data_IF_518587488143
#
_entry.id   IF_518587488143
#
_cell.length_a   1.000
_cell.length_b   1.000
_cell.length_c   1.000
_cell.angle_alpha   90.00
_cell.angle_beta   90.00
_cell.angle_gamma   90.00
#
_symmetry.space_group_name_H-M   'P 1'
#
loop_
_entity.id
_entity.type
_entity.pdbx_description
1 polymer ?
#
# COMPACT_ATOMS: atom_id res chain seq x y z
N UNK A 1 -5.86 -2.96 16.03
CA UNK A 1 -5.65 -2.12 14.68
C UNK A 1 -4.98 -1.12 15.37
N UNK A 2 -4.24 -0.18 14.59
CA UNK A 2 -4.41 1.60 15.31
C UNK A 2 -5.33 2.20 15.99
N UNK A 3 -5.13 3.10 16.73
CA UNK A 3 -6.57 4.20 17.19
C UNK A 3 -6.69 5.07 16.03
N UNK A 4 -8.12 5.23 15.55
CA UNK A 4 -8.79 5.91 15.23
C UNK A 4 -9.80 6.74 15.73
N UNK A 5 -9.83 8.15 15.42
CA UNK A 5 -10.74 9.24 15.45
C UNK A 5 -11.96 9.47 14.07
N UNK A 6 -12.79 9.79 14.51
CA UNK A 6 -14.03 9.98 13.57
C UNK A 6 -13.66 11.19 12.43
N UNK A 7 -13.70 11.02 11.27
CA UNK A 7 -13.04 11.96 10.48
C UNK A 7 -11.66 12.21 9.92
N UNK A 8 -10.94 11.00 10.71
CA UNK A 8 -9.40 10.94 10.14
C UNK A 8 -9.89 10.07 9.01
N UNK A 9 -8.55 11.40 7.60
CA UNK A 9 -8.03 10.73 6.65
C UNK A 9 -6.43 9.58 6.99
N UNK A 10 -7.33 8.10 6.70
CA UNK A 10 -5.83 7.60 6.78
C UNK A 10 -5.86 6.51 5.58
N UNK A 11 -4.28 6.69 5.09
CA UNK A 11 -4.25 5.43 4.30
C UNK A 11 -3.66 4.06 4.54
N UNK A 12 -4.05 3.16 3.65
CA UNK A 12 -4.06 1.89 4.10
C UNK A 12 -2.70 0.99 2.92
N UNK A 13 -1.41 0.84 3.61
CA UNK A 13 -0.36 0.67 2.52
C UNK A 13 0.43 -0.78 3.19
N UNK A 14 -0.20 -2.15 2.17
CA UNK A 14 0.27 -3.03 2.30
C UNK A 14 1.02 -3.54 1.77
N UNK A 15 1.72 -4.62 2.24
CA UNK A 15 3.07 -5.35 1.70
C UNK A 15 3.87 -6.25 2.33
N UNK A 16 4.23 -7.29 1.70
CA UNK A 16 5.22 -8.18 2.90
C UNK A 16 6.28 -7.60 3.18
N UNK A 17 6.72 -6.68 2.11
CA UNK A 17 8.02 -5.61 3.78
C UNK A 17 9.28 -6.76 3.43
N UNK A 18 9.83 -7.48 2.54
CA UNK A 18 11.01 -8.72 2.95
C UNK A 18 11.97 -8.45 2.00
N UNK A 19 12.84 -7.53 2.53
CA UNK A 19 12.92 -6.55 3.50
C UNK A 19 12.68 -5.18 3.31
N UNK A 20 11.46 -4.69 4.36
CA UNK A 20 11.26 -3.48 3.76
C UNK A 20 12.67 -2.27 3.56
N UNK A 21 12.29 -1.19 3.07
CA UNK A 21 13.63 -0.37 2.50
C UNK A 21 13.29 0.86 2.22
N UNK A 22 14.08 1.84 1.95
CA UNK A 22 14.02 3.29 2.05
C UNK A 22 13.35 3.73 0.82
N UNK A 23 12.75 2.65 -0.36
CA UNK A 23 11.83 3.04 -0.93
C UNK A 23 10.06 2.73 -0.84
N UNK A 24 10.05 2.07 0.42
CA UNK A 24 8.47 2.17 0.68
C UNK A 24 8.51 2.78 1.92
N UNK A 25 9.70 4.01 2.49
CA UNK A 25 9.35 5.08 3.39
C UNK A 25 9.72 6.15 2.76
N UNK A 26 10.02 6.20 1.23
CA UNK A 26 9.67 7.50 -0.10
C UNK A 26 7.74 7.05 -0.33
N UNK A 27 7.38 5.43 -0.75
CA UNK A 27 5.99 5.38 -0.69
C UNK A 27 5.09 6.50 0.24
N UNK A 28 5.84 5.77 1.61
CA UNK A 28 4.65 6.30 3.02
C UNK A 28 5.08 7.95 3.09
N UNK A 29 5.80 8.40 2.63
CA UNK A 29 6.21 9.69 3.10
C UNK A 29 5.53 10.67 1.88
N UNK A 30 5.59 10.37 0.80
CA UNK A 30 4.63 10.45 -0.76
C UNK A 30 3.06 10.63 -0.01
N UNK A 31 2.60 9.40 0.44
CA UNK A 31 1.12 9.34 0.37
C UNK A 31 0.61 10.37 1.71
N UNK A 32 1.24 10.22 2.74
CA UNK A 32 1.38 11.15 4.00
C UNK A 32 1.07 12.44 3.63
N UNK A 33 1.97 13.14 2.86
CA UNK A 33 1.73 14.42 2.17
C UNK A 33 1.31 14.77 1.29
N UNK A 34 1.12 13.60 -0.20
CA UNK A 34 -0.08 14.22 -1.00
C UNK A 34 -1.33 14.02 -0.70
N UNK A 35 -1.39 12.93 0.08
CA UNK A 35 -2.64 12.53 0.12
C UNK A 35 -3.70 13.77 1.54
N UNK A 36 -2.61 14.19 2.03
CA UNK A 36 -3.13 15.10 3.56
C UNK A 36 -3.62 14.16 4.58
N UNK A 37 -2.98 12.94 4.71
CA UNK A 37 -3.15 11.82 5.82
C UNK A 37 -3.09 12.44 7.19
N UNK A 38 -3.87 11.90 8.08
CA UNK A 38 -3.43 12.02 9.51
C UNK A 38 -2.66 10.89 10.08
N UNK A 39 -3.34 9.54 9.66
CA UNK A 39 -1.87 8.60 9.65
C UNK A 39 -2.14 7.45 8.43
N UNK A 40 -0.39 7.44 8.52
CA UNK A 40 -0.54 5.62 7.45
C UNK A 40 -0.68 5.02 8.15
N UNK A 41 -1.14 3.78 7.88
CA UNK A 41 -1.13 2.48 8.44
C UNK A 41 -0.57 1.49 7.33
N UNK A 42 0.84 0.96 7.75
CA UNK A 42 2.03 0.28 7.11
C UNK A 42 1.49 -1.33 7.48
N UNK A 43 0.77 -1.80 6.59
CA UNK A 43 0.16 -3.01 6.78
C UNK A 43 1.28 -4.45 6.64
N UNK A 44 1.68 -5.01 7.15
CA UNK A 44 2.85 -6.06 6.82
C UNK A 44 1.96 -6.97 6.77
N UNK A 45 2.05 -7.94 5.65
CA UNK A 45 1.27 -8.56 5.85
C UNK A 45 1.60 -10.34 5.59
N UNK A 46 0.48 -11.59 5.78
CA UNK A 46 1.30 -12.85 5.84
C UNK A 46 2.00 -13.23 5.13
N UNK A 47 2.05 -12.25 3.55
CA UNK A 47 2.27 -12.83 2.59
C UNK A 47 1.47 -12.74 1.44
N UNK A 48 1.91 -12.58 0.18
CA UNK A 48 0.85 -12.57 -1.04
C UNK A 48 0.81 -14.37 -1.84
N UNK A 49 -0.77 -14.74 -1.49
CA UNK A 49 -0.67 -16.29 -2.08
C UNK A 49 0.35 -16.53 -3.48
N UNK A 50 0.17 -15.43 -4.12
CA UNK A 50 0.59 -15.61 -5.80
C UNK A 50 2.07 -15.44 -5.69
N UNK A 51 2.55 -15.16 -4.61
CA UNK A 51 4.06 -15.03 -4.86
C UNK A 51 4.69 -16.59 -3.92
N UNK A 52 5.71 -16.63 -4.40
CA UNK A 52 6.41 -17.70 -3.58
C UNK A 52 6.99 -17.19 -2.41
N UNK A 53 6.59 -17.62 -1.17
CA UNK A 53 7.09 -17.76 -0.06
C UNK A 53 8.41 -18.23 0.73
N UNK A 54 9.21 -18.87 -0.24
CA UNK A 54 10.47 -19.51 0.00
C UNK A 54 11.44 -17.92 0.07
N UNK A 55 11.93 -18.13 1.31
CA UNK A 55 12.60 -16.72 1.67
C UNK A 55 11.73 -15.17 2.29
N UNK A 56 10.81 -16.18 2.41
CA UNK A 56 10.19 -14.73 3.44
C UNK A 56 9.77 -14.85 4.51
N UNK A 57 11.26 -14.07 5.28
CA UNK A 57 11.04 -13.63 6.87
C UNK A 57 10.29 -14.11 7.88
N UNK A 58 10.41 -14.35 8.69
CA UNK A 58 9.53 -14.07 9.79
C UNK A 58 8.50 -12.89 10.30
N UNK A 59 6.83 -12.83 10.58
CA UNK A 59 6.36 -12.13 10.24
C UNK A 59 6.49 -10.79 11.34
N UNK A 60 7.10 -11.49 12.68
CA UNK A 60 8.33 -10.89 13.51
C UNK A 60 9.18 -10.02 13.07
N UNK A 61 9.74 -10.35 12.71
CA UNK A 61 11.42 -10.25 11.84
C UNK A 61 11.04 -9.08 11.09
N UNK A 62 9.86 -9.21 10.06
CA UNK A 62 9.67 -8.04 9.05
C UNK A 62 9.14 -6.75 9.91
N UNK A 63 8.88 -6.98 10.54
CA UNK A 63 7.98 -5.95 11.61
C UNK A 63 8.89 -5.10 12.31
N UNK A 64 9.74 -5.84 12.91
CA UNK A 64 10.69 -4.73 13.48
C UNK A 64 11.57 -4.43 12.83
N UNK A 65 11.88 -4.95 11.49
CA UNK A 65 12.17 -3.83 10.10
C UNK A 65 11.69 -2.75 9.87
N UNK A 66 10.72 -2.71 9.84
CA UNK A 66 9.31 -1.53 9.51
C UNK A 66 9.79 -0.75 10.35
N UNK A 67 9.29 -1.14 11.74
CA UNK A 67 9.64 -0.38 13.30
C UNK A 67 10.51 0.71 13.02
N UNK A 68 12.07 0.18 12.79
CA UNK A 68 13.22 0.48 12.97
C UNK A 68 13.55 1.70 11.72
N UNK A 69 12.42 1.24 10.68
CA UNK A 69 13.02 2.61 9.29
C UNK A 69 11.76 3.41 9.22
N UNK A 70 10.80 3.53 9.57
CA UNK A 70 9.52 4.45 10.04
C UNK A 70 9.83 5.37 10.90
N UNK A 71 10.82 6.77 10.78
CA UNK A 71 10.98 7.65 11.42
C UNK A 71 9.62 8.34 11.99
N UNK A 72 8.18 8.59 11.06
CA UNK A 72 7.34 9.55 11.12
C UNK A 72 6.36 8.50 12.18
N UNK A 73 5.86 9.64 13.09
CA UNK A 73 4.90 9.02 14.11
C UNK A 73 3.67 8.97 13.59
N UNK A 74 2.77 9.20 12.71
CA UNK A 74 1.87 8.94 11.83
C UNK A 74 1.90 7.82 11.05
N UNK A 75 2.83 6.90 10.66
CA UNK A 75 2.79 5.71 10.36
C UNK A 75 3.03 4.78 11.28
N UNK A 76 1.71 4.07 11.07
CA UNK A 76 1.34 3.45 12.53
C UNK A 76 1.93 1.69 11.47
N UNK A 77 2.74 1.09 11.92
CA UNK A 77 2.75 -0.27 11.50
C UNK A 77 2.03 -1.62 12.49
N UNK A 78 1.45 -2.19 11.60
CA UNK A 78 0.92 -3.48 11.92
C UNK A 78 0.63 -4.48 11.02
N UNK A 79 0.14 -5.58 11.93
CA UNK A 79 -0.16 -6.77 10.96
C UNK A 79 -1.40 -7.48 11.70
N UNK A 80 -2.43 -6.49 11.75
CA UNK A 80 -3.89 -7.18 12.28
C UNK A 80 -4.48 -7.84 11.28
N UNK A 81 -3.94 -7.96 9.83
CA UNK A 81 -4.24 -9.31 9.21
C UNK A 81 -3.98 -10.46 9.10
N UNK A 82 -3.56 -10.59 10.65
CA UNK A 82 -2.70 -11.92 11.04
C UNK A 82 -4.23 -12.61 11.84
N UNK A 83 -4.88 -11.65 12.82
CA UNK A 83 -5.88 -11.73 13.50
C UNK A 83 -7.18 -11.96 12.69
N UNK A 84 -7.10 -11.64 11.53
CA UNK A 84 -8.29 -12.10 10.79
C UNK A 84 -8.08 -13.36 9.87
N UNK A 85 -7.17 -14.11 9.83
CA UNK A 85 -6.75 -15.65 9.71
C UNK A 85 -7.29 -15.08 7.55
N UNK A 86 -7.42 -13.89 7.41
CA UNK A 86 -6.63 -14.09 5.95
C UNK A 86 -6.01 -13.18 5.04
N UNK A 87 -5.62 -13.83 4.06
CA UNK A 87 -4.40 -13.18 3.17
C UNK A 87 -5.00 -12.65 1.96
N UNK A 88 -6.60 -12.17 2.14
CA UNK A 88 -6.81 -11.73 0.90
C UNK A 88 -7.28 -10.03 0.99
N UNK A 89 -6.62 -9.20 0.64
CA UNK A 89 -7.07 -7.78 1.00
C UNK A 89 -8.42 -7.18 0.67
N UNK A 90 -8.94 -7.59 -0.27
CA UNK A 90 -10.61 -7.56 -0.73
C UNK A 90 -11.01 -7.76 1.26
N UNK A 91 -10.98 -8.74 1.53
CA UNK A 91 -11.81 -9.32 2.69
C UNK A 91 -10.66 -8.33 3.88
N UNK A 92 -9.46 -8.16 4.18
CA UNK A 92 -9.18 -7.18 4.78
C UNK A 92 -9.57 -5.58 4.85
N UNK A 93 -9.87 -5.32 3.54
CA UNK A 93 -10.33 -3.93 3.33
C UNK A 93 -11.72 -3.69 4.20
N UNK A 94 -12.72 -5.01 3.35
CA UNK A 94 -14.00 -5.25 4.70
C UNK A 94 -13.94 -4.70 5.70
N UNK A 95 -13.31 -5.58 6.29
CA UNK A 95 -13.24 -5.77 7.67
C UNK A 95 -12.87 -4.46 8.22
N UNK A 96 -11.97 -3.63 7.54
CA UNK A 96 -11.01 -2.42 8.24
C UNK A 96 -12.52 -1.42 8.19
N UNK A 97 -13.08 -1.56 6.65
CA UNK A 97 -14.54 -0.44 6.62
C UNK A 97 -15.43 -0.81 7.17
N UNK A 98 -15.63 -2.21 8.31
CA UNK A 98 -17.05 -2.51 8.94
C UNK A 98 -16.79 -2.18 10.47
N UNK A 99 -15.31 -2.02 10.93
CA UNK A 99 -15.07 -1.11 11.92
C UNK A 99 -14.70 -0.06 12.05
N UNK A 100 -14.30 0.47 11.22
CA UNK A 100 -14.00 2.16 11.36
C UNK A 100 -15.24 2.58 10.20
N UNK A 101 -16.46 2.96 10.77
CA UNK A 101 -17.23 3.28 9.67
C UNK A 101 -17.28 5.20 9.80
N UNK A 102 -16.74 5.45 10.64
CA UNK A 102 -16.24 7.25 10.53
C UNK A 102 -15.00 7.46 10.49
N UNK A 103 -14.14 6.32 9.39
CA UNK A 103 -12.88 7.03 9.13
C UNK A 103 -12.85 7.00 7.39
N UNK A 104 -12.05 7.83 7.19
CA UNK A 104 -11.96 8.07 5.50
C UNK A 104 -10.56 7.31 5.43
N UNK A 105 -10.82 5.79 4.87
CA UNK A 105 -10.05 5.06 4.21
C UNK A 105 -9.12 5.67 2.39
N UNK A 106 -7.92 5.05 2.76
CA UNK A 106 -7.28 5.53 0.53
C UNK A 106 -6.60 3.97 0.66
N UNK A 107 -6.75 3.65 -0.15
CA UNK A 107 -5.68 2.02 -0.46
C UNK A 107 -4.88 2.79 -1.14
N UNK A 108 -2.99 2.54 -0.51
CA UNK A 108 -1.93 3.23 -0.94
C UNK A 108 -1.49 1.40 -1.24
N UNK A 109 -0.64 2.01 -2.88
CA UNK A 109 0.05 1.12 -2.58
C UNK A 109 1.01 1.47 -4.28
N UNK A 110 2.69 0.71 -4.31
CA UNK A 110 3.34 1.28 -5.67
C UNK A 110 2.75 0.75 -6.75
N UNK A 111 3.33 1.47 -7.69
CA UNK A 111 3.24 1.21 -9.20
C UNK A 111 3.84 -0.42 -9.68
N UNK A 112 4.77 -0.63 -9.03
CA UNK A 112 5.19 -2.27 -9.26
C UNK A 112 4.06 -3.08 -9.06
N UNK A 113 2.82 -3.32 -8.32
CA UNK A 113 1.43 -3.54 -7.82
C UNK A 113 0.86 -3.32 -8.82
N UNK A 114 0.33 -2.65 -9.92
CA UNK A 114 -0.64 -1.62 -10.34
C UNK A 114 -0.56 -2.81 -11.92
N UNK A 115 0.27 -3.43 -12.31
CA UNK A 115 0.95 -4.40 -13.07
C UNK A 115 0.11 -5.70 -12.99
N UNK A 116 -0.20 -6.01 -12.18
CA UNK A 116 -0.66 -7.48 -11.21
C UNK A 116 -1.82 -7.39 -10.45
N UNK A 117 -1.78 -6.17 -10.40
CA UNK A 117 -2.90 -5.95 -9.32
C UNK A 117 -4.48 -6.70 -9.61
N UNK A 118 -4.61 -7.05 -11.32
CA UNK A 118 -5.73 -7.64 -11.55
C UNK A 118 -5.45 -9.01 -11.68
N UNK A 119 -4.61 -9.67 -10.95
CA UNK A 119 -4.71 -11.00 -10.99
C UNK A 119 -5.27 -11.10 -8.97
N UNK A 120 -5.12 -10.55 -8.17
CA UNK A 120 -5.64 -10.34 -7.03
C UNK A 120 -6.73 -10.61 -6.68
N UNK A 121 -7.16 -11.73 -5.88
CA UNK A 121 -8.22 -11.98 -5.32
C UNK A 121 -9.70 -11.36 -5.14
N UNK A 122 -10.96 -11.00 -5.88
CA UNK A 122 -11.43 -10.03 -6.18
C UNK A 122 -11.14 -9.13 -6.11
N UNK A 123 -10.36 -8.57 -7.13
CA UNK A 123 -9.82 -6.95 -6.84
C UNK A 123 -10.54 -6.17 -7.87
N UNK A 124 -11.70 -5.93 -8.06
CA UNK A 124 -12.70 -5.03 -9.09
C UNK A 124 -13.43 -4.74 -7.36
N UNK A 125 -14.03 -5.75 -6.83
CA UNK A 125 -13.75 -5.41 -5.07
C UNK A 125 -12.85 -4.51 -4.39
N UNK A 126 -11.98 -4.96 -4.50
CA UNK A 126 -10.93 -3.81 -4.04
C UNK A 126 -10.60 -2.31 -4.43
N UNK A 127 -10.66 -2.56 -5.75
CA UNK A 127 -11.05 -0.65 -6.34
C UNK A 127 -12.63 -0.33 -6.32
N UNK A 128 -13.35 -1.13 -5.14
CA UNK A 128 -14.95 -0.42 -5.39
C UNK A 128 -14.88 -0.23 -3.63
N UNK A 129 -14.01 -0.58 -2.88
CA UNK A 129 -14.13 -0.69 -1.51
C UNK A 129 -13.48 0.74 -1.00
N UNK A 130 -12.36 1.33 -1.54
CA UNK A 130 -11.67 2.42 -0.65
C UNK A 130 -11.26 3.19 -2.51
N UNK A 131 -11.11 4.53 -2.27
CA UNK A 131 -10.11 5.13 -3.47
C UNK A 131 -8.65 4.50 -3.19
N UNK A 132 -7.85 4.90 -4.04
CA UNK A 132 -7.08 4.09 -4.50
C UNK A 132 -6.00 5.39 -4.74
N UNK A 133 -4.59 5.08 -4.21
CA UNK A 133 -3.37 5.68 -4.54
C UNK A 133 -2.77 5.14 -5.21
N UNK A 134 -2.31 5.40 -6.15
CA UNK A 134 -0.72 4.65 -6.76
C UNK A 134 0.20 5.84 -6.89
N UNK A 135 1.40 4.69 -6.46
CA UNK A 135 2.83 6.04 -6.14
C UNK A 135 3.77 5.34 -7.18
N UNK A 136 3.99 6.28 -8.14
CA UNK A 136 4.85 6.27 -8.86
C UNK A 136 6.44 5.65 -8.73
N UNK A 137 6.88 4.74 -9.03
CA UNK A 137 8.24 4.20 -9.01
C UNK A 137 9.01 3.66 -10.30
N UNK A 138 10.30 3.72 -10.08
CA UNK A 138 11.58 3.66 -11.70
C UNK A 138 11.24 2.34 -12.12
N UNK A 139 10.98 2.49 -13.19
CA UNK A 139 10.74 1.53 -14.01
C UNK A 139 9.23 0.93 -14.29
N UNK A 140 8.62 1.36 -13.53
CA UNK A 140 6.73 0.98 -13.39
C UNK A 140 5.91 1.89 -14.22
N UNK A 141 6.30 3.60 -14.62
CA UNK A 141 5.63 4.19 -14.91
C UNK A 141 4.98 3.98 -15.71
N UNK A 142 5.67 2.65 -17.20
CA UNK A 142 5.15 2.51 -18.38
C UNK A 142 4.01 1.43 -17.97
N UNK A 143 4.06 0.76 -17.04
CA UNK A 143 3.11 -0.48 -15.95
C UNK A 143 1.64 0.27 -16.05
N UNK A 144 1.19 1.79 -15.46
CA UNK A 144 0.28 2.32 -15.17
C UNK A 144 -0.37 2.21 -16.79
N UNK A 145 0.06 2.29 -17.87
CA UNK A 145 -0.74 3.02 -18.97
C UNK A 145 -1.14 1.67 -19.80
N UNK A 146 -0.75 0.17 -19.29
CA UNK A 146 -1.40 -1.23 -19.93
C UNK A 146 -1.61 -1.71 -18.89
N UNK A 147 -1.90 -1.15 -17.75
CA UNK A 147 -2.35 -2.23 -16.48
C UNK A 147 -4.41 -2.38 -16.56
N UNK A 148 -4.47 -3.63 -16.39
CA UNK A 148 -6.17 -3.92 -16.54
C UNK A 148 -6.50 -2.91 -15.55
N UNK A 149 -6.57 -2.27 -14.42
CA UNK A 149 -6.85 -1.80 -13.82
C UNK A 149 -7.51 -0.30 -13.86
N UNK A 150 -6.30 0.46 -14.74
CA UNK A 150 -6.56 1.93 -15.03
C UNK A 150 -7.39 1.99 -16.36
N UNK A 151 -7.22 0.40 -17.19
CA UNK A 151 -8.37 0.72 -18.20
C UNK A 151 -9.90 0.55 -18.05
N UNK A 152 -9.70 -0.38 -16.59
CA UNK A 152 -11.05 -0.59 -16.33
C UNK A 152 -11.52 0.21 -15.68
N UNK A 153 -11.20 0.68 -15.00
CA UNK A 153 -11.44 2.23 -14.17
C UNK A 153 -10.95 3.58 -14.67
N UNK A 154 -10.64 3.64 -15.84
CA UNK A 154 -10.27 4.88 -16.67
C UNK A 154 -10.88 5.95 -16.03
N UNK A 155 -12.26 5.66 -16.05
CA UNK A 155 -13.39 6.49 -15.85
C UNK A 155 -13.51 7.26 -14.76
N UNK A 156 -12.67 6.51 -13.96
CA UNK A 156 -12.77 7.36 -11.68
C UNK A 156 -11.34 7.73 -11.94
N UNK A 157 -10.68 7.62 -12.81
CA UNK A 157 -9.28 8.48 -12.55
C UNK A 157 -9.62 9.74 -12.19
N UNK A 158 -8.79 10.62 -10.68
CA UNK A 158 -8.81 11.52 -10.22
C UNK A 158 -7.28 12.09 -10.20
N UNK A 159 -7.00 13.78 -11.27
CA UNK A 159 -6.15 14.03 -10.96
C UNK A 159 -5.27 14.07 -10.08
N UNK A 160 -3.83 13.84 -10.24
CA UNK A 160 -2.68 13.83 -9.06
C UNK A 160 -2.95 15.52 -8.33
N UNK A 161 -3.11 16.78 -8.97
CA UNK A 161 -3.22 17.71 -8.14
C UNK A 161 -4.58 17.93 -6.93
N UNK A 162 -5.39 16.74 -7.36
CA UNK A 162 -6.46 16.66 -6.73
C UNK A 162 -6.20 15.10 -5.14
N UNK A 163 -5.02 15.15 -5.20
CA UNK A 163 -4.58 13.94 -4.87
C UNK A 163 -5.09 14.28 -2.96
N UNK A 164 -4.78 15.48 -2.47
CA UNK A 164 -5.21 15.94 -0.74
C UNK A 164 -6.67 16.09 -1.01
N UNK A 165 -7.30 15.67 -1.45
CA UNK A 165 -8.87 15.53 -1.51
C UNK A 165 -9.59 13.75 -1.99
N UNK A 166 -8.57 13.28 -2.01
CA UNK A 166 -9.39 11.71 -2.87
C UNK A 166 -10.28 11.08 -1.49
N UNK A 167 -9.90 10.97 -0.21
CA UNK A 167 -10.33 10.71 1.04
C UNK A 167 -11.63 11.02 0.86
N UNK A 168 -12.31 12.02 0.47
CA UNK A 168 -13.68 12.99 0.18
C UNK A 168 -14.57 11.73 -1.15
N UNK A 169 -13.67 11.46 -1.60
CA UNK A 169 -14.06 10.75 -3.34
C UNK A 169 -14.88 9.25 -2.86
N UNK A 170 -16.26 9.00 -3.42
CA UNK A 170 -16.61 7.71 -3.21
C UNK A 170 -15.48 6.69 -4.42
N UNK A 171 -15.61 5.33 -3.81
CA UNK A 171 -14.92 4.50 -4.47
C UNK A 171 -16.32 3.68 -5.59
N UNK A 172 -15.48 3.51 -6.93
CA UNK A 172 -13.97 3.60 -7.18
C UNK A 172 -14.14 4.87 -7.47
N UNK A 173 -12.67 5.74 -7.21
CA UNK A 173 -12.03 6.68 -7.27
C UNK A 173 -10.22 6.21 -7.11
N UNK A 174 -9.25 6.99 -8.12
CA UNK A 174 -8.12 6.59 -7.83
C UNK A 174 -7.31 7.47 -8.53
N UNK A 175 -5.70 7.82 -7.99
CA UNK A 175 -4.73 8.87 -8.54
C UNK A 175 -3.67 7.78 -8.83
N UNK A 176 -3.23 8.86 -9.29
CA UNK A 176 -1.45 8.20 -9.88
C UNK A 176 -0.58 9.10 -9.55
N UNK A 177 -0.03 9.45 -8.67
CA UNK A 177 1.25 10.28 -7.79
C UNK A 177 2.54 10.40 -8.47
N UNK A 178 2.72 11.21 -9.21
CA UNK A 178 4.36 11.23 -9.76
C UNK A 178 5.58 11.59 -8.51
N UNK A 179 6.63 10.57 -7.94
CA UNK A 179 7.11 10.82 -7.50
C UNK A 179 8.42 10.66 -7.56
N UNK A 180 9.27 11.22 -6.49
CA UNK A 180 11.21 11.54 -7.22
C UNK A 180 11.32 9.75 -6.98
N UNK A 181 12.36 9.66 -8.02
CA UNK A 181 12.62 8.62 -8.30
C UNK A 181 13.52 7.36 -7.39
N UNK A 182 13.36 6.59 -6.65
CA UNK A 182 14.16 5.22 -5.57
C UNK A 182 14.32 4.47 -6.91
N UNK A 183 15.38 3.94 -6.72
CA UNK A 183 16.03 2.50 -7.43
C UNK A 183 15.74 0.96 -6.43
N UNK A 184 15.55 1.48 -5.27
CA UNK A 184 15.34 0.38 -4.48
C UNK A 184 14.99 -0.78 -4.43
N UNK A 185 14.98 -2.00 -4.65
CA UNK A 185 13.52 -3.13 -4.26
C UNK A 185 14.06 -4.13 -3.27
N UNK A 186 12.86 -4.51 -2.69
CA UNK A 186 13.38 -5.84 -1.68
C UNK A 186 13.92 -6.79 -2.70
N UNK A 187 13.75 -7.12 -3.68
CA UNK A 187 14.42 -8.33 -4.50
C UNK A 187 15.80 -8.20 -4.80
N UNK A 188 16.16 -7.47 -5.07
CA UNK A 188 17.71 -6.64 -5.42
C UNK A 188 18.56 -6.84 -3.98
N UNK A 189 18.03 -6.58 -3.33
CA UNK A 189 18.54 -6.29 -1.52
C UNK A 189 18.58 -7.91 -1.06
N UNK A 190 17.76 -9.08 -1.76
CA UNK A 190 18.06 -10.29 -1.17
C UNK A 190 18.91 -10.99 -2.38
N UNK A 191 19.46 -10.34 -2.95
CA UNK A 191 20.43 -10.72 -4.05
C UNK A 191 21.17 -10.61 -3.70
N UNK A 192 21.74 -9.39 -2.78
CA UNK A 192 23.12 -9.02 -2.77
C UNK A 192 23.81 -9.79 -1.59
N UNK A 193 25.11 -10.16 -2.19
CA UNK A 193 25.93 -10.90 -1.18
C UNK A 193 25.84 -10.12 0.56
N UNK A 194 25.86 -10.41 1.26
CA UNK A 194 25.96 -10.45 2.68
C UNK A 194 27.37 -10.57 2.69
N UNK A 195 28.39 -8.66 2.63
CA UNK A 195 29.42 -8.61 2.88
C UNK A 195 29.68 -9.14 4.29
N UNK A 196 30.34 -10.53 4.87
CA UNK A 196 30.82 -10.44 5.74
C UNK A 196 31.80 -9.61 6.44
N UNK A 197 31.70 -9.10 7.31
CA UNK A 197 32.61 -8.14 8.52
C UNK A 197 33.29 -9.55 9.16
#
# INVERSE_FOLDING_TARGET
>A
MPHTERGMAIGLFGGSFNPPHQGHVLVAEIALRRLGLDQLWWMVTPGNPLKSHNGLAPLAQRLALCEQIAEDPRIKITAFEKELGSSFTANTLEHVKRLNPHVHFIWVMGADNLKSFHHWQNWEKIATTFPIAVIDRPGATLSYLSSKMAHSFGYARVDESDAGVLWKKKAPAWTFIHGPRSTLSSTALREKPVLKD
#
